data_IF_131379325066
#
_entry.id   IF_131379325066
#
_cell.length_a   1.000
_cell.length_b   1.000
_cell.length_c   1.000
_cell.angle_alpha   90.00
_cell.angle_beta   90.00
_cell.angle_gamma   90.00
#
_symmetry.space_group_name_H-M   'P 1'
#
loop_
_entity.id
_entity.type
_entity.pdbx_description
1 polymer ?
#
# COMPACT_ATOMS: atom_id res chain seq x y z
N UNK A 1 -11.79 29.85 0.22
CA UNK A 1 -10.91 28.66 0.63
C UNK A 1 -11.60 27.11 0.34
N UNK A 2 -10.41 26.41 -0.37
CA UNK A 2 -10.76 25.45 -1.30
C UNK A 2 -11.97 24.62 -0.69
N UNK A 3 -12.82 24.33 -0.90
CA UNK A 3 -13.71 23.27 -0.29
C UNK A 3 -13.08 22.05 0.22
N UNK A 4 -12.03 21.68 0.11
CA UNK A 4 -11.33 20.34 0.73
C UNK A 4 -10.70 20.64 2.21
N UNK A 5 -11.02 21.82 2.88
CA UNK A 5 -11.18 21.76 4.27
C UNK A 5 -12.34 21.81 5.01
N UNK A 6 -13.32 22.06 4.45
CA UNK A 6 -14.63 21.49 5.37
C UNK A 6 -15.18 19.96 6.11
N UNK A 7 -14.20 18.96 5.57
CA UNK A 7 -14.66 18.12 6.23
C UNK A 7 -13.78 17.63 7.71
N UNK A 8 -12.48 18.54 7.70
CA UNK A 8 -11.27 18.52 8.94
C UNK A 8 -12.53 19.59 9.97
N UNK A 9 -12.87 20.68 9.66
CA UNK A 9 -13.71 21.86 10.59
C UNK A 9 -14.92 21.27 10.77
N UNK A 10 -15.62 20.32 9.83
CA UNK A 10 -16.89 19.64 10.72
C UNK A 10 -16.04 18.65 11.65
N UNK A 11 -14.99 17.70 11.44
CA UNK A 11 -14.38 16.88 12.43
C UNK A 11 -14.05 17.58 13.88
N UNK A 12 -13.57 18.57 13.41
CA UNK A 12 -12.87 19.63 14.60
C UNK A 12 -14.25 19.79 15.86
N UNK A 13 -15.37 19.97 15.04
CA UNK A 13 -16.66 20.23 15.82
C UNK A 13 -16.45 21.15 16.63
N UNK A 14 -16.07 22.83 16.70
CA UNK A 14 -15.67 23.85 17.53
C UNK A 14 -15.01 23.24 18.91
N UNK A 15 -14.43 21.98 18.74
CA UNK A 15 -13.34 21.67 20.50
C UNK A 15 -12.48 22.62 20.28
N UNK A 16 -12.05 23.32 19.53
CA UNK A 16 -10.75 24.36 19.48
C UNK A 16 -11.06 26.03 19.40
N UNK A 17 -10.52 26.83 20.64
CA UNK A 17 -10.61 27.94 20.53
C UNK A 17 -10.43 28.85 18.62
N UNK A 18 -10.60 29.79 18.11
CA UNK A 18 -11.19 30.73 17.46
C UNK A 18 -9.50 30.95 16.97
N UNK A 19 -8.38 31.44 17.59
CA UNK A 19 -7.23 31.34 17.70
C UNK A 19 -6.26 30.10 16.96
N UNK A 20 -6.81 29.14 17.74
CA UNK A 20 -5.97 27.61 17.29
C UNK A 20 -6.26 27.37 15.85
N UNK A 21 -7.97 27.54 15.72
CA UNK A 21 -8.82 27.13 14.20
C UNK A 21 -8.16 28.11 13.39
N UNK A 22 -7.87 29.42 13.82
CA UNK A 22 -7.12 30.22 12.72
C UNK A 22 -5.33 29.93 12.42
N UNK A 23 -5.08 29.08 13.16
CA UNK A 23 -3.65 28.54 13.18
C UNK A 23 -3.89 26.99 12.09
N UNK A 24 -4.38 26.06 12.45
CA UNK A 24 -4.85 25.25 11.51
C UNK A 24 -5.62 25.63 10.24
N UNK A 25 -6.16 26.42 10.25
CA UNK A 25 -6.61 27.43 8.51
C UNK A 25 -5.29 27.50 7.50
N UNK A 26 -4.52 28.29 8.87
CA UNK A 26 -3.38 28.96 7.88
C UNK A 26 -2.14 27.65 7.16
N UNK A 27 -2.33 26.61 8.21
CA UNK A 27 -1.44 25.02 7.69
C UNK A 27 -1.94 24.24 6.52
N UNK A 28 -3.06 24.86 6.36
CA UNK A 28 -4.14 24.20 4.95
C UNK A 28 -3.52 25.14 3.86
N UNK A 29 -3.38 26.29 4.18
CA UNK A 29 -3.48 27.29 3.10
C UNK A 29 -2.06 26.98 2.75
N UNK A 30 -0.98 27.09 3.58
CA UNK A 30 0.79 26.68 3.37
C UNK A 30 0.79 25.63 2.49
N UNK A 31 -0.14 24.29 3.17
CA UNK A 31 -0.02 22.75 2.47
C UNK A 31 -0.52 23.28 1.05
N UNK A 32 -1.77 23.49 0.90
CA UNK A 32 -2.30 23.56 -0.21
C UNK A 32 -1.40 24.71 -1.46
N UNK A 33 -0.66 25.61 -0.89
CA UNK A 33 0.26 26.10 -1.71
C UNK A 33 1.06 25.14 -1.99
N UNK A 34 1.98 24.92 -1.24
CA UNK A 34 3.49 24.19 -1.37
C UNK A 34 2.98 22.82 -2.36
N UNK A 35 1.96 22.16 -2.61
CA UNK A 35 1.38 20.83 -2.87
C UNK A 35 0.34 21.42 -4.12
N UNK A 36 0.45 22.55 -4.20
CA UNK A 36 -0.08 23.27 -5.65
C UNK A 36 0.38 22.55 -6.85
N UNK A 37 -0.26 21.78 -7.44
CA UNK A 37 -0.10 21.33 -9.28
C UNK A 37 -0.02 20.04 -9.02
N UNK A 38 0.48 19.32 -7.73
CA UNK A 38 0.82 17.74 -7.35
C UNK A 38 -1.14 17.13 -7.30
N UNK A 39 -0.92 15.53 -7.72
CA UNK A 39 -1.93 15.26 -7.90
C UNK A 39 -1.41 13.72 -7.11
N UNK A 40 -2.80 13.42 -6.06
CA UNK A 40 -2.76 11.72 -5.74
C UNK A 40 -2.74 10.89 -6.97
N UNK A 41 -2.57 9.62 -7.01
CA UNK A 41 -2.50 8.47 -7.95
C UNK A 41 -3.69 8.35 -8.36
N UNK A 42 -4.97 8.78 -8.33
CA UNK A 42 -6.31 8.99 -7.99
C UNK A 42 -6.91 9.63 -9.34
N UNK A 43 -5.98 11.10 -9.40
CA UNK A 43 -6.26 12.53 -10.31
C UNK A 43 -6.88 13.43 -8.94
N UNK A 44 -7.01 13.20 -7.69
CA UNK A 44 -7.37 13.69 -6.91
C UNK A 44 -6.52 14.84 -6.62
N UNK A 45 -6.46 16.31 -5.84
CA UNK A 45 -5.56 17.51 -5.96
C UNK A 45 -4.67 16.85 -4.34
N UNK A 46 -3.25 16.68 -4.11
CA UNK A 46 -2.49 16.24 -3.84
C UNK A 46 -3.05 16.58 -2.17
N UNK A 47 -3.49 18.07 -1.98
CA UNK A 47 -3.64 18.67 -0.80
C UNK A 47 -5.02 17.63 0.15
N UNK A 48 -5.97 16.82 -0.38
CA UNK A 48 -6.65 15.65 -0.07
C UNK A 48 -6.40 14.69 1.10
N UNK A 49 -5.23 14.38 0.92
CA UNK A 49 -4.49 13.43 1.52
C UNK A 49 -4.15 14.45 2.93
N UNK A 50 -3.23 15.35 2.83
CA UNK A 50 -3.07 16.02 4.23
C UNK A 50 -4.44 16.43 5.14
N UNK A 51 -5.46 16.29 4.50
CA UNK A 51 -6.15 17.05 5.23
C UNK A 51 -7.10 15.52 5.70
N UNK A 52 -7.01 14.92 4.96
CA UNK A 52 -7.74 13.41 5.47
C UNK A 52 -7.16 12.73 6.72
N UNK A 53 -5.69 12.71 6.51
CA UNK A 53 -4.65 12.54 8.33
C UNK A 53 -5.30 13.58 8.87
N UNK A 54 -5.24 15.00 8.72
CA UNK A 54 -5.53 15.61 9.87
C UNK A 54 -7.12 15.38 10.48
N UNK A 55 -8.15 14.64 9.21
CA UNK A 55 -9.68 14.40 9.67
C UNK A 55 -9.23 13.48 10.93
N UNK A 56 -8.37 12.34 10.65
CA UNK A 56 -8.18 11.20 11.34
C UNK A 56 -7.45 11.71 12.72
N UNK A 57 -6.25 12.46 12.89
CA UNK A 57 -5.73 13.18 13.95
C UNK A 57 -7.06 13.51 14.62
N UNK A 58 -7.84 14.67 14.00
CA UNK A 58 -9.06 15.03 14.83
C UNK A 58 -10.57 13.71 15.79
N UNK A 59 -10.25 12.94 15.11
CA UNK A 59 -11.27 12.10 15.22
C UNK A 59 -10.42 11.23 16.39
N UNK A 60 -9.12 11.77 16.91
CA UNK A 60 -8.19 10.84 18.28
C UNK A 60 -8.22 12.05 19.06
N UNK A 61 -9.09 12.72 19.11
CA UNK A 61 -9.56 13.76 20.29
C UNK A 61 -7.79 15.15 20.66
N UNK A 62 -6.79 15.39 19.43
CA UNK A 62 -5.75 15.31 19.76
C UNK A 62 -5.61 17.38 19.53
N UNK A 63 -4.41 17.46 20.09
CA UNK A 63 -4.10 19.27 19.85
C UNK A 63 -4.23 19.99 18.43
N UNK A 64 -4.49 20.99 18.76
CA UNK A 64 -4.06 22.37 17.41
C UNK A 64 -2.82 22.16 16.80
N UNK A 65 -1.67 21.92 17.41
CA UNK A 65 -0.48 21.80 16.67
C UNK A 65 -0.43 20.38 15.98
N UNK A 66 -0.80 19.02 16.63
CA UNK A 66 -0.92 17.98 15.66
C UNK A 66 -1.82 17.88 14.56
N UNK A 67 -2.95 18.63 14.60
CA UNK A 67 -3.46 19.07 13.40
C UNK A 67 -3.18 19.96 12.18
N UNK A 68 -2.21 20.55 12.78
CA UNK A 68 -1.26 21.72 11.90
C UNK A 68 0.22 20.47 11.42
N UNK A 69 0.85 20.04 12.17
CA UNK A 69 1.72 19.07 11.74
C UNK A 69 0.96 17.82 10.83
N UNK A 70 -0.24 17.39 10.41
CA UNK A 70 -0.87 16.43 10.34
C UNK A 70 -1.04 16.81 8.62
N UNK A 71 -1.44 18.64 8.68
CA UNK A 71 -1.76 19.24 7.32
C UNK A 71 -0.09 19.53 6.51
N UNK A 72 0.61 20.10 7.75
CA UNK A 72 1.93 19.90 6.98
C UNK A 72 2.93 18.86 6.50
N UNK A 73 2.59 17.55 7.13
CA UNK A 73 3.11 16.48 7.24
C UNK A 73 4.78 16.14 6.05
N UNK A 74 4.12 16.05 4.92
CA UNK A 74 4.81 15.97 3.67
C UNK A 74 5.44 17.10 2.96
N UNK A 75 5.26 18.33 3.48
CA UNK A 75 5.70 19.46 3.07
C UNK A 75 7.55 19.74 2.86
N UNK A 76 7.97 18.88 4.01
CA UNK A 76 9.09 18.93 4.30
C UNK A 76 9.60 18.14 3.26
N UNK A 77 9.07 16.98 2.91
CA UNK A 77 9.54 15.93 2.21
C UNK A 77 9.39 15.70 0.93
N UNK A 78 8.40 16.26 0.22
CA UNK A 78 8.05 16.09 -1.05
C UNK A 78 7.81 17.52 -1.82
N UNK A 79 8.52 19.03 -0.99
CA UNK A 79 8.33 19.93 -1.43
C UNK A 79 10.19 20.94 -1.52
N UNK A 80 10.02 21.99 -1.99
CA UNK A 80 11.12 22.42 -1.78
C UNK A 80 10.92 23.89 -0.85
N UNK A 81 9.30 23.87 -0.16
CA UNK A 81 9.64 24.63 1.28
C UNK A 81 10.67 24.63 1.81
N UNK A 82 11.60 25.67 2.59
CA UNK A 82 12.77 25.65 3.59
C UNK A 82 11.85 25.23 4.85
N UNK A 83 13.32 24.98 6.04
CA UNK A 83 12.53 24.52 7.07
C UNK A 83 12.12 26.04 7.70
N UNK A 84 13.00 26.62 7.50
CA UNK A 84 12.94 28.28 8.67
C UNK A 84 11.54 28.59 7.91
N UNK A 85 10.91 28.54 6.56
CA UNK A 85 9.81 28.95 6.56
C UNK A 85 8.58 28.69 7.34
N UNK A 86 8.37 27.21 7.65
CA UNK A 86 7.67 26.77 8.73
C UNK A 86 8.32 27.25 10.04
N UNK A 87 9.24 27.13 10.59
CA UNK A 87 9.61 27.68 11.68
C UNK A 87 9.44 28.96 11.99
N UNK A 88 9.65 29.87 11.14
CA UNK A 88 8.85 31.46 10.81
C UNK A 88 7.51 31.57 11.18
N UNK A 89 7.01 30.66 10.44
CA UNK A 89 4.90 31.10 10.27
C UNK A 89 4.21 29.93 11.48
N UNK A 90 5.00 29.25 12.07
CA UNK A 90 4.60 27.95 13.12
C UNK A 90 5.15 27.82 14.46
N UNK A 91 6.46 28.58 14.46
CA UNK A 91 7.02 28.01 15.64
C UNK A 91 7.78 26.53 15.89
N UNK A 92 8.43 26.67 17.00
CA UNK A 92 9.24 25.37 17.22
C UNK A 92 7.98 24.55 18.08
N UNK A 93 6.82 24.66 18.64
CA UNK A 93 6.24 22.96 18.60
C UNK A 93 5.47 22.56 17.66
N UNK A 94 5.65 22.97 16.55
CA UNK A 94 4.70 22.33 15.25
C UNK A 94 6.29 21.88 14.24
N UNK A 95 7.16 22.61 13.89
CA UNK A 95 8.43 22.24 13.78
C UNK A 95 9.05 20.67 13.96
N UNK A 96 8.98 20.90 15.27
CA UNK A 96 9.40 19.89 16.15
C UNK A 96 8.96 18.69 15.35
N UNK A 97 7.63 18.53 15.56
CA UNK A 97 6.85 17.38 15.34
C UNK A 97 7.36 17.01 13.75
N UNK A 98 7.68 17.87 13.00
CA UNK A 98 8.00 18.14 11.34
C UNK A 98 9.25 17.06 11.20
N UNK A 99 9.98 18.00 11.92
CA UNK A 99 11.11 17.16 11.84
C UNK A 99 11.43 15.91 12.50
N UNK A 100 11.06 15.37 13.61
CA UNK A 100 10.84 14.42 14.19
C UNK A 100 10.22 13.08 12.97
N UNK A 101 9.01 13.53 12.47
CA UNK A 101 8.77 12.56 11.37
C UNK A 101 9.44 12.27 10.55
N UNK A 102 10.10 13.78 9.98
CA UNK A 102 10.95 13.62 8.56
C UNK A 102 12.45 12.92 9.37
N UNK A 103 12.78 12.59 10.38
CA UNK A 103 14.33 11.85 11.38
C UNK A 103 13.51 10.24 11.10
N UNK A 104 12.47 10.62 11.50
CA UNK A 104 12.02 8.80 11.55
C UNK A 104 11.77 8.17 10.40
N UNK A 105 11.52 8.34 9.03
CA UNK A 105 11.63 8.16 7.63
C UNK A 105 13.07 7.95 6.90
N UNK A 106 13.91 9.10 8.02
CA UNK A 106 15.28 8.74 7.04
C UNK A 106 16.03 7.99 7.43
N UNK A 107 15.22 7.23 8.82
CA UNK A 107 16.12 6.22 9.40
C UNK A 107 15.83 4.93 8.10
N UNK A 108 16.06 4.59 7.48
CA UNK A 108 16.39 2.99 6.59
C UNK A 108 15.96 1.88 7.26
N UNK A 109 15.66 1.94 8.51
CA UNK A 109 15.65 0.60 9.52
C UNK A 109 14.65 0.25 9.31
N UNK A 110 14.72 -0.99 8.46
CA UNK A 110 13.53 -1.94 8.61
C UNK A 110 12.80 -2.37 9.98
N UNK A 111 11.70 -3.20 9.96
CA UNK A 111 10.40 -2.77 11.44
C UNK A 111 11.06 -3.88 12.45
N UNK A 112 11.82 -3.19 13.54
CA UNK A 112 10.99 -3.65 14.73
C UNK A 112 11.09 -2.67 15.64
N UNK A 113 11.97 -1.57 15.41
CA UNK A 113 13.09 -0.50 15.76
C UNK A 113 11.96 1.19 15.70
N UNK A 114 10.87 0.92 15.66
CA UNK A 114 10.16 2.69 16.34
C UNK A 114 10.77 2.60 17.36
N UNK A 115 11.77 3.49 17.91
CA UNK A 115 12.28 3.78 19.12
C UNK A 115 11.24 4.45 20.00
N UNK A 116 11.25 3.29 21.14
CA UNK A 116 10.24 3.36 22.66
C UNK A 116 10.50 5.16 22.96
N UNK A 117 11.61 5.61 22.44
CA UNK A 117 11.88 7.32 22.81
C UNK A 117 11.12 8.25 21.97
N UNK A 118 10.63 8.08 20.67
CA UNK A 118 10.13 8.70 19.99
C UNK A 118 9.18 9.30 20.98
N UNK A 119 8.90 10.90 20.62
CA UNK A 119 7.45 12.06 20.66
C UNK A 119 6.30 10.81 20.13
N UNK A 120 5.47 10.73 21.22
CA UNK A 120 4.28 9.84 21.03
C UNK A 120 3.21 10.34 19.66
N UNK A 121 3.23 11.75 19.74
CA UNK A 121 2.62 12.92 19.00
C UNK A 121 3.12 12.45 17.37
N UNK A 122 4.64 12.10 17.42
CA UNK A 122 5.04 11.76 15.91
C UNK A 122 4.84 11.27 15.20
N UNK A 123 4.84 9.54 16.51
CA UNK A 123 4.02 8.31 16.22
C UNK A 123 2.58 8.37 15.90
N UNK A 124 1.70 9.24 16.64
CA UNK A 124 0.45 8.71 16.42
C UNK A 124 0.10 9.45 14.69
N UNK A 125 1.12 10.82 14.57
CA UNK A 125 1.16 10.99 13.11
C UNK A 125 0.97 10.70 12.23
N UNK A 126 2.77 9.30 12.94
CA UNK A 126 2.92 8.92 11.26
C UNK A 126 2.16 7.70 11.11
N UNK A 127 1.14 6.88 12.32
CA UNK A 127 0.30 6.39 12.41
C UNK A 127 -1.43 6.34 11.81
N UNK A 128 -1.71 7.58 11.47
CA UNK A 128 -2.51 8.44 10.70
C UNK A 128 -2.47 8.57 9.28
N UNK A 129 -1.07 8.80 8.96
CA UNK A 129 -0.59 8.90 7.24
C UNK A 129 -0.71 6.99 7.14
N UNK A 130 -0.18 6.09 7.99
CA UNK A 130 -0.07 5.00 7.25
C UNK A 130 -1.82 4.33 7.05
N UNK A 131 -2.65 5.00 7.86
CA UNK A 131 -3.83 4.56 7.91
C UNK A 131 -5.12 5.04 6.69
N UNK A 132 -4.21 6.42 6.43
CA UNK A 132 -4.57 7.02 5.00
C UNK A 132 -4.53 6.43 3.99
N UNK A 133 -3.31 5.80 4.04
CA UNK A 133 -2.32 5.15 2.93
C UNK A 133 -2.78 3.77 2.59
N UNK A 134 -3.22 3.09 3.62
CA UNK A 134 -4.39 1.60 3.52
C UNK A 134 -5.54 2.15 3.32
N UNK A 135 -6.03 2.99 4.11
CA UNK A 135 -7.78 3.75 3.08
C UNK A 135 -7.16 3.47 1.71
N UNK A 136 -6.47 3.72 1.37
CA UNK A 136 -6.60 4.14 -0.67
C UNK A 136 -5.11 3.75 -1.13
N UNK A 137 -4.96 2.47 -0.76
CA UNK A 137 -3.63 1.54 -1.40
C UNK A 137 -4.02 1.49 -2.82
N UNK A 138 -5.32 1.25 -3.24
CA UNK A 138 -5.87 0.43 -4.14
C UNK A 138 -5.49 1.14 -5.73
N UNK A 139 -4.16 2.74 -5.28
CA UNK A 139 -3.70 3.43 -6.65
C UNK A 139 -2.20 3.00 -6.59
N UNK A 140 -1.83 1.65 -5.76
CA UNK A 140 -0.29 1.31 -5.79
C UNK A 140 -0.78 0.05 -6.17
N UNK A 141 0.49 -0.55 -7.15
CA UNK A 141 0.70 -1.41 -7.82
C UNK A 141 0.31 -2.72 -6.71
N UNK A 142 -0.35 -4.01 -7.14
CA UNK A 142 -0.51 -4.72 -6.09
C UNK A 142 0.36 -5.41 -5.53
N UNK A 143 1.77 -5.65 -6.03
CA UNK A 143 2.77 -5.90 -5.08
C UNK A 143 3.69 -4.92 -3.95
N UNK A 144 3.12 -3.97 -4.39
CA UNK A 144 3.78 -2.76 -3.23
C UNK A 144 2.41 -2.91 -2.56
N UNK A 145 1.30 -2.70 -2.83
CA UNK A 145 -0.22 -3.17 -2.00
C UNK A 145 0.46 -3.91 -0.97
N UNK A 146 0.66 -5.33 -1.12
CA UNK A 146 1.17 -6.57 -0.44
C UNK A 146 1.96 -6.22 0.44
N UNK A 147 3.32 -5.80 -0.17
CA UNK A 147 4.61 -5.47 1.05
C UNK A 147 4.21 -3.87 2.21
N UNK A 148 3.56 -3.07 1.62
CA UNK A 148 2.74 -2.22 2.53
C UNK A 148 1.43 -2.60 3.43
N UNK A 149 0.34 -3.52 2.82
CA UNK A 149 -0.03 -4.38 3.91
C UNK A 149 0.45 -5.24 4.83
N UNK A 150 1.18 -6.41 4.51
CA UNK A 150 2.09 -7.26 4.91
C UNK A 150 3.51 -5.80 6.34
N UNK A 151 3.64 -4.98 6.41
CA UNK A 151 4.44 -4.16 7.02
C UNK A 151 3.90 -3.32 8.02
N UNK A 152 2.44 -3.06 7.78
CA UNK A 152 1.01 -2.50 8.69
C UNK A 152 0.72 -3.57 9.48
N UNK A 153 0.71 -5.08 9.37
CA UNK A 153 0.30 -5.77 9.79
C UNK A 153 1.50 -6.34 10.90
N UNK A 154 2.41 -6.70 10.47
CA UNK A 154 3.60 -6.66 11.47
C UNK A 154 4.85 -5.67 12.45
N UNK A 155 4.37 -4.58 11.88
CA UNK A 155 4.74 -2.83 12.65
C UNK A 155 3.92 -1.78 13.34
N UNK A 156 3.24 -1.78 11.82
CA UNK A 156 2.36 -0.60 12.42
C UNK A 156 1.18 -0.91 13.38
N UNK A 157 0.77 -1.93 12.92
CA UNK A 157 -0.53 -2.14 13.90
C UNK A 157 -0.35 -2.31 15.81
N UNK A 158 1.16 -3.43 15.55
CA UNK A 158 1.37 -3.24 16.81
C UNK A 158 1.65 -2.03 17.22
N UNK A 159 2.15 -0.95 17.09
CA UNK A 159 2.93 0.25 17.57
C UNK A 159 1.03 0.70 17.90
N UNK A 160 -0.15 1.02 17.28
CA UNK A 160 -0.94 1.23 17.36
C UNK A 160 -1.67 0.69 18.72
N UNK A 161 -1.68 -0.12 18.70
CA UNK A 161 -1.88 -1.09 20.10
C UNK A 161 -0.98 -0.83 21.13
N UNK A 162 0.17 -0.08 20.79
CA UNK A 162 1.09 0.08 22.43
C UNK A 162 0.93 1.21 22.76
N UNK A 163 0.43 2.58 21.89
CA UNK A 163 -0.47 4.14 22.00
C UNK A 163 -1.84 3.53 22.57
N UNK A 164 -2.45 2.79 22.87
CA UNK A 164 -3.52 2.88 23.35
C UNK A 164 -4.79 3.06 21.89
N UNK A 165 -4.46 3.27 20.49
CA UNK A 165 -5.03 3.76 19.39
C UNK A 165 -5.77 2.09 18.90
N UNK A 166 -6.48 1.95 19.75
CA UNK A 166 -7.26 0.84 19.12
C UNK A 166 -8.02 0.72 17.99
N UNK A 167 -8.85 1.26 17.73
CA UNK A 167 -9.51 1.84 16.02
C UNK A 167 -8.54 1.94 15.10
N UNK A 168 -7.46 2.67 15.37
CA UNK A 168 -6.26 2.33 14.40
C UNK A 168 -5.94 1.21 14.11
N UNK A 169 -5.62 0.95 14.90
CA UNK A 169 -5.15 -0.79 15.27
C UNK A 169 -5.85 -1.83 14.30
N UNK A 170 -7.38 -1.63 14.53
CA UNK A 170 -8.52 -2.55 14.30
C UNK A 170 -8.54 -2.49 12.83
N UNK A 171 -8.44 -0.93 12.56
CA UNK A 171 -8.83 -0.70 11.05
C UNK A 171 -7.67 -0.88 10.20
N UNK A 172 -6.35 -1.01 10.46
CA UNK A 172 -5.69 -0.74 9.94
C UNK A 172 -4.60 -2.42 9.75
N UNK A 173 -5.59 -3.60 10.83
CA UNK A 173 -5.38 -4.81 10.49
C UNK A 173 -6.59 -5.21 9.62
N UNK A 174 -7.40 -4.84 9.55
CA UNK A 174 -8.91 -5.00 8.55
C UNK A 174 -8.53 -4.92 7.27
N UNK A 175 -8.76 -3.83 7.00
CA UNK A 175 -7.78 -3.97 5.48
C UNK A 175 -6.63 -3.94 4.75
N UNK A 176 -5.72 -4.20 5.92
CA UNK A 176 -4.36 -4.63 5.38
C UNK A 176 -4.74 -6.45 5.33
N UNK A 177 -5.41 -7.23 6.10
CA UNK A 177 -6.19 -8.75 5.39
C UNK A 177 -6.85 -8.68 4.24
N UNK A 178 -7.99 -7.73 4.79
CA UNK A 178 -8.39 -7.93 3.34
C UNK A 178 -7.58 -7.77 2.17
N UNK A 179 -6.61 -6.81 1.47
CA UNK A 179 -5.50 -6.31 0.64
C UNK A 179 -4.69 -8.12 0.32
N UNK A 180 -4.30 -8.79 1.43
CA UNK A 180 -3.75 -9.80 1.58
C UNK A 180 -4.86 -11.11 0.70
N UNK A 181 -5.87 -10.48 1.80
CA UNK A 181 -7.09 -12.18 1.33
C UNK A 181 -7.75 -12.29 0.68
N UNK A 182 -6.98 -11.62 -1.01
CA UNK A 182 -7.19 -11.75 -2.01
C UNK A 182 -6.89 -12.86 -2.49
N UNK A 183 -6.37 -14.15 -1.58
CA UNK A 183 -5.81 -15.44 -2.21
C UNK A 183 -6.89 -16.49 -2.09
N UNK A 184 -7.94 -16.25 -1.18
CA UNK A 184 -9.00 -17.06 -1.37
C UNK A 184 -9.74 -17.34 -2.29
N UNK A 185 -9.84 -15.77 -3.61
CA UNK A 185 -10.57 -16.33 -5.03
C UNK A 185 -9.18 -17.21 -5.79
N UNK A 186 -8.29 -17.34 -5.38
CA UNK A 186 -7.13 -18.58 -6.13
C UNK A 186 -7.94 -19.77 -6.14
N UNK A 187 -8.23 -20.21 -4.75
CA UNK A 187 -8.36 -22.00 -4.62
C UNK A 187 -9.77 -22.58 -5.89
N UNK A 188 -10.65 -21.98 -6.37
CA UNK A 188 -11.42 -22.53 -7.43
C UNK A 188 -10.20 -22.91 -9.08
N UNK A 189 -9.56 -22.20 -8.87
CA UNK A 189 -8.51 -21.91 -10.41
C UNK A 189 -7.68 -23.53 -9.49
N UNK A 190 -7.13 -24.01 -8.55
CA UNK A 190 -5.93 -24.58 -7.94
C UNK A 190 -6.81 -25.50 -8.80
N UNK A 191 -7.75 -25.84 -8.29
CA UNK A 191 -8.45 -27.13 -8.76
C UNK A 191 -8.60 -27.85 -10.02
N UNK A 192 -9.08 -26.54 -11.14
CA UNK A 192 -9.25 -26.57 -12.53
C UNK A 192 -7.54 -26.74 -12.90
N UNK A 193 -6.81 -25.96 -13.19
CA UNK A 193 -5.35 -26.52 -13.21
C UNK A 193 -4.85 -27.62 -12.61
N UNK A 194 -4.72 -28.04 -11.36
CA UNK A 194 -4.75 -29.48 -11.32
C UNK A 194 -5.38 -30.52 -11.61
N UNK A 195 -6.29 -30.42 -12.17
CA UNK A 195 -7.29 -31.73 -12.85
C UNK A 195 -6.68 -31.16 -14.09
N UNK A 196 -6.78 -30.16 -15.15
CA UNK A 196 -5.75 -29.77 -16.34
C UNK A 196 -4.88 -30.49 -16.67
N UNK A 197 -3.89 -30.51 -15.58
CA UNK A 197 -2.44 -31.04 -15.45
C UNK A 197 -2.01 -32.50 -15.79
N UNK A 198 -3.59 -33.38 -15.83
CA UNK A 198 -3.30 -34.72 -15.55
C UNK A 198 -3.02 -35.44 -16.78
N UNK A 199 -3.02 -34.09 -18.40
CA UNK A 199 -2.84 -34.61 -19.39
C UNK A 199 -1.54 -34.47 -19.76
N UNK A 200 -0.96 -33.70 -18.67
CA UNK A 200 0.94 -33.81 -18.78
C UNK A 200 1.29 -35.24 -18.42
N UNK A 201 2.63 -35.45 -19.50
CA UNK A 201 3.48 -36.67 -18.87
C UNK A 201 3.92 -36.52 -17.34
N UNK A 202 3.44 -37.39 -16.72
CA UNK A 202 4.01 -37.71 -15.17
C UNK A 202 5.12 -36.88 -14.86
N UNK A 203 6.40 -37.19 -15.57
CA UNK A 203 7.83 -36.58 -15.56
C UNK A 203 8.05 -34.94 -15.56
N UNK A 204 6.83 -34.56 -15.84
CA UNK A 204 7.24 -32.72 -15.72
C UNK A 204 6.28 -32.66 -15.19
N UNK A 205 5.02 -33.03 -14.75
CA UNK A 205 3.81 -32.20 -14.52
C UNK A 205 3.89 -31.54 -13.12
N UNK A 206 4.57 -32.21 -12.46
CA UNK A 206 5.24 -31.15 -10.35
C UNK A 206 5.53 -29.76 -10.89
N UNK A 207 6.73 -30.21 -11.83
CA UNK A 207 7.37 -28.52 -12.27
C UNK A 207 6.32 -27.69 -12.82
N UNK A 208 5.68 -28.19 -13.74
CA UNK A 208 4.88 -27.02 -14.47
C UNK A 208 3.69 -26.66 -13.84
N UNK A 209 3.03 -27.59 -12.89
CA UNK A 209 1.82 -27.08 -11.89
C UNK A 209 2.49 -26.23 -10.80
N UNK A 210 3.76 -26.49 -10.15
CA UNK A 210 4.69 -24.93 -9.17
C UNK A 210 4.80 -23.63 -10.08
N UNK A 211 4.54 -24.04 -11.46
CA UNK A 211 5.26 -22.39 -12.51
C UNK A 211 3.61 -22.04 -12.07
N UNK A 212 2.57 -22.80 -12.87
CA UNK A 212 1.52 -22.26 -13.39
C UNK A 212 0.88 -21.99 -12.00
N UNK A 213 0.94 -22.00 -10.92
CA UNK A 213 0.08 -21.77 -9.59
C UNK A 213 0.41 -20.84 -9.19
N UNK A 214 2.25 -20.65 -9.15
CA UNK A 214 2.92 -19.21 -9.00
C UNK A 214 2.73 -18.03 -9.60
N UNK A 215 2.02 -18.39 -10.80
CA UNK A 215 1.74 -17.24 -12.17
C UNK A 215 0.78 -16.86 -11.40
N UNK A 216 -0.74 -17.84 -11.68
CA UNK A 216 -1.70 -17.85 -11.11
C UNK A 216 -1.93 -16.82 -9.71
N UNK A 217 -0.96 -16.94 -8.65
CA UNK A 217 -0.80 -16.11 -7.63
C UNK A 217 -0.99 -14.86 -7.36
N UNK A 218 -0.34 -14.64 -9.03
CA UNK A 218 0.60 -13.63 -8.96
C UNK A 218 -0.47 -12.71 -9.32
N UNK A 219 -1.39 -13.16 -9.80
CA UNK A 219 -2.66 -12.35 -11.34
C UNK A 219 -3.76 -11.55 -10.41
N UNK A 220 -3.85 -10.37 -10.66
CA UNK A 220 -4.70 -9.44 -9.96
C UNK A 220 -6.04 -9.75 -10.35
N UNK A 221 -6.49 -9.91 -9.13
CA UNK A 221 -8.10 -10.33 -9.28
C UNK A 221 -9.02 -11.35 -9.49
N UNK A 222 -9.77 -11.64 -9.85
CA UNK A 222 -10.91 -13.03 -9.92
C UNK A 222 -10.67 -13.05 -11.70
N UNK A 223 -10.51 -11.65 -12.44
CA UNK A 223 -10.93 -12.12 -13.78
C UNK A 223 -9.88 -12.17 -14.41
N UNK A 224 -8.39 -11.73 -13.75
CA UNK A 224 -7.43 -11.95 -14.88
C UNK A 224 -7.03 -13.68 -14.08
N UNK A 225 -7.59 -13.66 -13.30
CA UNK A 225 -7.32 -15.42 -12.80
C UNK A 225 -8.19 -16.54 -14.18
N UNK A 226 -9.65 -16.02 -13.78
CA UNK A 226 -10.22 -16.93 -14.71
C UNK A 226 -10.08 -16.64 -16.17
N UNK A 227 -9.26 -15.64 -16.96
CA UNK A 227 -8.89 -15.51 -18.17
C UNK A 227 -7.63 -16.60 -17.98
N UNK A 228 -6.33 -16.26 -17.45
CA UNK A 228 -5.11 -17.20 -17.77
C UNK A 228 -5.32 -18.24 -17.26
N UNK A 229 -6.64 -19.13 -16.05
CA UNK A 229 -7.08 -20.32 -16.16
C UNK A 229 -7.43 -20.99 -17.29
N UNK A 230 -8.38 -20.03 -18.25
CA UNK A 230 -9.42 -20.15 -19.18
C UNK A 230 -8.13 -20.49 -20.06
N UNK A 231 -6.93 -19.80 -20.69
CA UNK A 231 -5.98 -19.86 -21.67
C UNK A 231 -4.99 -20.88 -21.72
N UNK A 232 -4.81 -21.04 -20.47
CA UNK A 232 -3.76 -22.03 -19.90
C UNK A 232 -4.53 -23.80 -20.40
N UNK A 233 -5.56 -24.17 -19.89
CA UNK A 233 -6.40 -25.13 -19.87
C UNK A 233 -6.22 -25.37 -21.49
N UNK A 234 -7.28 -23.86 -22.51
CA UNK A 234 -7.00 -24.28 -23.94
C UNK A 234 -5.73 -24.65 -24.44
N UNK A 235 -4.88 -24.29 -23.80
CA UNK A 235 -3.39 -24.84 -24.56
C UNK A 235 -2.56 -25.79 -24.00
N UNK A 236 -3.76 -26.61 -22.85
CA UNK A 236 -2.82 -27.90 -22.50
C UNK A 236 -2.51 -28.85 -23.14
N UNK A 237 -3.41 -29.19 -24.06
CA UNK A 237 -3.47 -30.22 -25.43
C UNK A 237 -2.38 -30.23 -26.14
N UNK A 238 -1.90 -29.00 -26.81
CA UNK A 238 -1.13 -28.93 -27.73
C UNK A 238 0.11 -28.72 -26.89
N UNK A 239 0.35 -28.42 -25.61
CA UNK A 239 1.81 -28.76 -24.40
C UNK A 239 2.04 -30.35 -24.54
N UNK A 240 0.82 -30.73 -24.12
CA UNK A 240 1.12 -31.84 -24.13
C UNK A 240 1.59 -32.71 -24.68
N UNK A 241 1.23 -32.57 -26.38
CA UNK A 241 1.51 -32.88 -27.55
C UNK A 241 2.79 -32.81 -27.65
N UNK A 242 3.03 -31.97 -27.82
CA UNK A 242 4.91 -31.36 -27.69
C UNK A 242 5.77 -31.58 -26.72
N UNK A 243 5.12 -32.18 -25.38
CA UNK A 243 6.59 -32.85 -24.54
C UNK A 243 6.32 -34.17 -24.61
N UNK A 244 5.51 -34.59 -25.00
CA UNK A 244 5.30 -36.36 -25.29
C UNK A 244 6.02 -36.35 -26.61
N UNK A 245 6.35 -35.89 -27.55
CA UNK A 245 7.19 -35.99 -28.62
C UNK A 245 8.48 -35.38 -28.57
N UNK A 246 8.58 -34.49 -27.32
CA UNK A 246 10.38 -34.69 -27.35
C UNK A 246 11.14 -35.72 -26.66
N UNK A 247 10.48 -36.77 -26.24
CA UNK A 247 11.10 -37.69 -25.13
C UNK A 247 11.52 -37.00 -23.91
N UNK A 248 11.74 -38.14 -22.76
CA UNK A 248 12.08 -37.97 -21.48
C UNK A 248 12.99 -37.80 -21.64
N UNK A 249 13.71 -35.92 -21.21
CA UNK A 249 14.48 -35.36 -21.05
C UNK A 249 15.68 -36.05 -19.99
N UNK A 250 16.98 -36.44 -20.76
CA UNK A 250 18.47 -36.43 -20.45
C UNK A 250 18.59 -35.65 -19.24
N UNK A 251 19.34 -36.04 -18.17
CA UNK A 251 19.50 -35.19 -17.03
C UNK A 251 20.30 -34.23 -17.52
N UNK A 252 20.45 -32.91 -17.60
CA UNK A 252 21.06 -31.79 -17.66
C UNK A 252 21.40 -31.35 -19.25
N UNK A 253 20.34 -30.42 -19.66
CA UNK A 253 21.23 -29.09 -20.40
C UNK A 253 19.89 -28.81 -21.37
N UNK A 254 19.09 -30.04 -22.09
CA UNK A 254 18.30 -29.35 -23.35
C UNK A 254 16.89 -28.79 -22.72
N UNK A 255 16.62 -28.79 -21.83
CA UNK A 255 14.96 -28.59 -21.22
C UNK A 255 15.29 -26.84 -21.63
N UNK A 256 15.53 -26.35 -21.34
CA UNK A 256 15.51 -24.45 -21.10
C UNK A 256 14.74 -24.06 -22.70
N UNK A 257 15.42 -24.73 -24.11
CA UNK A 257 14.62 -24.70 -25.35
C UNK A 257 13.51 -24.76 -25.69
N UNK A 258 13.24 -26.57 -25.04
CA UNK A 258 12.21 -26.82 -24.74
C UNK A 258 10.69 -25.87 -24.15
N UNK A 259 11.36 -26.03 -22.92
CA UNK A 259 10.67 -24.37 -22.15
C UNK A 259 10.00 -23.43 -23.05
N UNK A 260 11.16 -22.98 -23.57
CA UNK A 260 10.60 -21.24 -23.86
C UNK A 260 10.35 -21.97 -25.60
N UNK A 261 9.64 -22.83 -26.56
CA UNK A 261 9.16 -23.22 -27.08
C UNK A 261 7.48 -23.22 -26.79
N UNK A 262 7.21 -24.27 -26.00
CA UNK A 262 6.37 -24.93 -24.98
C UNK A 262 5.01 -23.23 -24.61
N UNK A 263 6.11 -22.16 -23.99
CA UNK A 263 6.03 -20.68 -23.65
C UNK A 263 5.18 -20.05 -24.24
N UNK A 264 5.63 -20.45 -25.20
CA UNK A 264 5.43 -19.36 -26.97
C UNK A 264 3.82 -19.79 -27.21
N UNK A 265 3.46 -21.35 -27.35
CA UNK A 265 1.97 -21.46 -27.02
C UNK A 265 0.99 -21.10 -26.04
N UNK A 266 1.53 -20.45 -24.93
CA UNK A 266 0.44 -20.14 -24.41
C UNK A 266 0.37 -18.47 -23.80
N UNK A 267 1.05 -17.55 -25.11
CA UNK A 267 1.33 -16.67 -24.96
C UNK A 267 -0.12 -16.09 -25.01
N UNK A 268 -0.39 -15.43 -23.65
CA UNK A 268 -1.53 -14.22 -23.65
C UNK A 268 -1.48 -13.26 -24.02
N UNK A 269 -2.57 -12.53 -25.44
CA UNK A 269 -2.08 -10.99 -26.06
C UNK A 269 -2.43 -10.24 -25.32
N UNK A 270 -1.46 -9.17 -24.70
CA UNK A 270 -1.32 -8.08 -24.09
C UNK A 270 -2.29 -7.31 -23.90
#
# INVERSE_FOLDING_TARGET
MSGHLQPLLTAVGGSLPEEQLRVVRRAYEVADRWHSGQFRRDGRPYITHPVAVAVIVAELDLDHELLCAALLHEVLAETACPEEELAGEFGEPITDLLRGLRLLDSTKRRPPEWPVSTDERVLTLKLADRLHNQRTISGLPEARQRVNSQENLDVVAPVARRLGLTDVEEELRRLALGNLSGLGGARPFFGAITAGAIMLPAAVRGRWLEEWLGELLALPGGRARLGFTFWLLAGMPRLALTLRGQGAPARGGRVAAAGRAAVRCLRWPA
#
